data_IF_725301419587
#
_entry.id   IF_725301419587
#
_cell.length_a   1.000
_cell.length_b   1.000
_cell.length_c   1.000
_cell.angle_alpha   90.00
_cell.angle_beta   90.00
_cell.angle_gamma   90.00
#
_symmetry.space_group_name_H-M   'P 1'
#
loop_
_entity.id
_entity.type
_entity.pdbx_description
1 polymer ?
#
# COMPACT_ATOMS: atom_id res chain seq x y z
N UNK A 1 -2.85 6.57 -7.39
CA UNK A 1 -1.77 7.03 -6.51
C UNK A 1 -0.37 6.73 -6.22
N UNK A 2 -0.11 7.42 -6.51
CA UNK A 2 1.68 7.38 -6.08
C UNK A 2 1.77 7.33 -4.66
N UNK A 3 2.32 6.33 -4.32
CA UNK A 3 2.68 5.98 -2.43
C UNK A 3 3.67 6.79 -2.27
N UNK A 4 4.17 6.47 -1.33
CA UNK A 4 5.26 7.73 -0.44
C UNK A 4 6.14 7.70 -1.66
N UNK A 5 6.57 8.88 -1.88
CA UNK A 5 7.52 9.03 -3.16
C UNK A 5 8.57 8.88 -2.19
N UNK A 6 9.34 9.42 -1.49
CA UNK A 6 10.51 8.93 -0.73
C UNK A 6 10.32 7.62 -0.09
N UNK A 7 11.23 7.15 -0.61
CA UNK A 7 11.49 5.42 0.35
C UNK A 7 12.08 5.21 1.24
N UNK A 8 12.60 6.13 2.41
CA UNK A 8 13.28 6.19 3.23
C UNK A 8 12.12 6.53 4.20
N UNK A 9 10.79 7.35 3.78
CA UNK A 9 9.46 7.97 4.66
C UNK A 9 8.42 6.50 4.60
N UNK A 10 8.84 5.46 3.40
CA UNK A 10 7.90 4.54 3.18
C UNK A 10 7.59 3.70 4.96
N UNK A 11 6.08 3.61 5.02
CA UNK A 11 5.79 2.80 6.03
C UNK A 11 5.51 1.09 6.11
N UNK A 12 7.11 0.28 6.37
CA UNK A 12 7.00 -0.76 6.28
C UNK A 12 5.99 -1.47 6.54
N UNK A 13 5.73 -3.11 6.16
CA UNK A 13 4.64 -3.66 6.68
C UNK A 13 4.70 -4.17 8.51
N UNK A 14 5.97 -3.86 8.98
CA UNK A 14 6.04 -3.97 10.43
C UNK A 14 5.53 -2.24 11.36
N UNK A 15 5.88 -1.65 10.45
CA UNK A 15 5.31 -0.25 10.87
C UNK A 15 3.88 -0.30 10.85
N UNK A 16 2.86 -0.64 9.93
CA UNK A 16 1.70 -1.07 9.75
C UNK A 16 1.55 -1.43 10.99
N UNK A 17 1.73 -2.83 10.84
CA UNK A 17 1.50 -3.94 11.52
C UNK A 17 1.59 -3.32 13.00
N UNK A 18 2.24 -2.91 13.60
CA UNK A 18 2.35 -1.98 15.07
C UNK A 18 1.43 -0.87 15.31
N UNK A 19 1.20 0.07 13.85
CA UNK A 19 -0.06 1.03 14.55
C UNK A 19 -1.43 0.66 14.65
N UNK A 20 -1.40 -1.14 13.93
CA UNK A 20 -2.54 -1.29 14.34
C UNK A 20 -2.73 -2.10 15.08
N UNK A 21 -1.74 -3.03 16.13
CA UNK A 21 -1.66 -3.12 17.78
C UNK A 21 -1.90 -1.81 18.46
N UNK A 22 -0.98 -0.50 18.02
CA UNK A 22 -1.40 0.49 18.77
C UNK A 22 -2.70 0.72 19.02
N UNK A 23 -3.38 0.64 17.84
CA UNK A 23 -4.96 0.90 18.00
C UNK A 23 -5.69 0.23 18.20
N UNK A 24 -5.43 -1.52 18.41
CA UNK A 24 -6.06 -2.14 19.52
C UNK A 24 -5.79 -1.57 21.02
N UNK A 25 -4.81 -1.56 21.76
CA UNK A 25 -4.14 -0.89 22.90
C UNK A 25 -5.37 0.34 23.20
N UNK A 26 -5.29 0.95 22.18
CA UNK A 26 -6.34 2.17 22.65
C UNK A 26 -7.99 1.80 22.48
N UNK A 27 -8.20 0.79 21.97
CA UNK A 27 -9.32 0.39 21.96
C UNK A 27 -10.04 0.87 20.97
N UNK A 28 -9.65 1.47 19.68
CA UNK A 28 -10.26 2.08 18.98
C UNK A 28 -10.64 0.97 17.68
N UNK A 29 -10.14 -0.20 17.92
CA UNK A 29 -10.45 -1.31 17.21
C UNK A 29 -10.06 -2.81 17.46
N UNK A 30 -10.61 -3.75 17.76
CA UNK A 30 -10.75 -5.34 17.78
C UNK A 30 -9.26 -5.86 17.15
N UNK A 31 -8.99 -6.69 18.08
CA UNK A 31 -7.97 -7.42 17.61
C UNK A 31 -8.04 -8.65 16.82
N UNK A 32 -9.52 -9.13 16.31
CA UNK A 32 -10.03 -9.69 15.32
C UNK A 32 -9.95 -9.26 14.25
N UNK A 33 -10.36 -8.01 14.09
CA UNK A 33 -9.77 -6.84 12.84
C UNK A 33 -8.42 -6.82 12.47
N UNK A 34 -7.16 -7.11 13.79
CA UNK A 34 -5.82 -7.11 13.16
C UNK A 34 -4.99 -8.05 11.83
N UNK A 35 -5.16 -7.71 10.69
CA UNK A 35 -4.79 -8.43 9.70
C UNK A 35 -3.06 -8.67 9.88
N UNK A 36 -2.99 -9.93 9.90
CA UNK A 36 -1.36 -10.92 9.82
C UNK A 36 -0.38 -9.58 9.13
N UNK A 37 0.47 -9.88 9.68
CA UNK A 37 2.07 -9.04 8.34
C UNK A 37 2.29 -9.39 7.36
N UNK A 38 1.94 -11.25 6.98
CA UNK A 38 1.67 -11.38 5.94
C UNK A 38 1.19 -11.04 4.54
N UNK A 39 -0.83 -10.80 5.26
CA UNK A 39 -1.35 -10.17 5.01
C UNK A 39 -1.56 -8.89 4.25
N UNK A 40 -0.86 -8.21 5.16
CA UNK A 40 -0.13 -6.43 5.18
C UNK A 40 0.46 -6.84 3.74
N UNK A 41 1.46 -7.37 3.93
CA UNK A 41 2.40 -7.44 2.95
C UNK A 41 1.85 -7.99 1.71
N UNK A 42 1.05 -8.56 1.24
CA UNK A 42 0.42 -9.43 0.07
C UNK A 42 -0.49 -7.85 -0.45
N UNK A 43 -1.23 -7.06 0.27
CA UNK A 43 -1.90 -5.88 -0.27
C UNK A 43 -1.08 -5.51 -0.86
N UNK A 44 0.06 -4.71 0.33
CA UNK A 44 0.83 -3.76 -0.63
C UNK A 44 1.68 -4.37 -1.73
N UNK A 45 1.78 -5.23 -1.53
CA UNK A 45 2.76 -5.78 -2.82
C UNK A 45 1.46 -5.66 -4.16
N UNK A 46 -0.07 -6.39 -3.94
CA UNK A 46 -0.67 -6.30 -4.70
C UNK A 46 -1.22 -4.89 -5.66
N UNK A 47 -1.41 -4.05 -4.39
CA UNK A 47 -1.88 -2.95 -5.24
C UNK A 47 -0.89 -1.86 -5.14
N UNK A 48 0.49 -1.92 -4.91
CA UNK A 48 1.58 -1.36 -5.77
C UNK A 48 1.60 -1.95 -7.26
N UNK A 49 1.46 -3.35 -7.41
CA UNK A 49 1.70 -3.54 -8.61
C UNK A 49 0.75 -3.11 -9.89
N UNK A 50 -0.38 -3.05 -9.78
CA UNK A 50 -1.92 -2.89 -9.93
C UNK A 50 -1.74 -1.25 -10.20
N UNK A 51 -0.70 -0.54 -9.31
CA UNK A 51 -0.87 1.18 -9.85
C UNK A 51 0.41 1.28 -10.43
N UNK A 52 1.56 0.63 -10.41
CA UNK A 52 2.47 0.75 -11.95
C UNK A 52 1.92 -0.12 -13.02
N UNK A 53 1.01 -0.87 -13.15
CA UNK A 53 0.64 -1.57 -14.25
C UNK A 53 -0.77 -0.11 -14.74
N UNK A 54 -1.18 0.35 -14.19
CA UNK A 54 -2.29 1.39 -14.34
C UNK A 54 -1.50 2.78 -14.96
N UNK A 55 0.08 3.09 -14.63
CA UNK A 55 0.56 4.24 -14.78
C UNK A 55 1.71 3.67 -16.25
N UNK A 56 1.47 2.73 -16.25
CA UNK A 56 2.46 2.26 -17.74
C UNK A 56 1.14 2.65 -18.89
N UNK A 57 -0.03 1.84 -18.64
CA UNK A 57 -0.83 1.75 -19.33
C UNK A 57 -1.55 3.36 -19.85
N UNK A 58 -1.28 4.38 -18.69
CA UNK A 58 -1.94 5.59 -18.70
C UNK A 58 -0.72 6.00 -19.77
N UNK A 59 0.38 5.82 -19.72
CA UNK A 59 2.09 6.59 -20.81
C UNK A 59 1.27 6.04 -21.91
N UNK A 60 1.38 4.77 -21.98
CA UNK A 60 1.28 3.79 -23.59
C UNK A 60 0.23 4.77 -24.21
N UNK A 61 -1.39 4.83 -23.50
CA UNK A 61 -2.15 5.81 -24.06
C UNK A 61 -1.86 6.97 -24.68
N UNK A 62 -1.15 7.61 -24.01
CA UNK A 62 -0.69 9.28 -23.79
C UNK A 62 0.10 9.05 -25.12
N UNK A 63 1.09 8.01 -25.47
CA UNK A 63 2.21 8.12 -26.27
C UNK A 63 1.29 7.19 -27.72
N UNK A 64 0.23 6.76 -27.83
CA UNK A 64 -0.58 6.25 -28.76
C UNK A 64 -1.80 7.50 -29.38
N UNK A 65 -1.91 8.22 -28.36
CA UNK A 65 -2.81 9.30 -28.81
C UNK A 65 -1.63 10.65 -29.60
N UNK A 66 -0.49 10.80 -29.46
CA UNK A 66 0.33 11.90 -30.05
C UNK A 66 0.86 11.87 -31.31
N UNK A 67 0.49 10.43 -31.82
CA UNK A 67 0.75 10.24 -33.55
C UNK A 67 -0.51 9.82 -33.70
#
# INVERSE_FOLDING_TARGET
MLGQADSSDRYTTSDMHNGLLELVECGEINEENVSTQSTIENWINRYSQESKKEAAECILNISAQAT
#
